data_IF_537903837206
#
_entry.id   IF_537903837206
#
_cell.length_a   1.000
_cell.length_b   1.000
_cell.length_c   1.000
_cell.angle_alpha   90.00
_cell.angle_beta   90.00
_cell.angle_gamma   90.00
#
_symmetry.space_group_name_H-M   'P 1'
#
loop_
_entity.id
_entity.type
_entity.pdbx_description
1 polymer ?
#
# COMPACT_ATOMS: atom_id res chain seq x y z
N UNK A 1 67.82 -0.84 68.92
CA UNK A 1 67.61 -1.28 67.03
C UNK A 1 66.35 -1.90 67.04
N UNK A 2 65.04 -1.11 66.11
CA UNK A 2 64.20 -2.13 65.62
C UNK A 2 63.66 -1.20 64.63
N UNK A 3 64.07 -1.72 63.22
CA UNK A 3 63.62 -1.23 61.86
C UNK A 3 62.10 -0.93 61.39
N UNK A 4 62.16 0.69 61.03
CA UNK A 4 60.92 1.16 60.64
C UNK A 4 60.48 0.97 59.08
N UNK A 5 60.60 -0.17 58.35
CA UNK A 5 60.58 -0.11 57.34
C UNK A 5 59.21 -0.99 56.82
N UNK A 6 58.26 -0.65 57.11
CA UNK A 6 56.55 -1.06 56.41
C UNK A 6 55.35 0.06 56.37
N UNK A 7 55.66 0.99 55.99
CA UNK A 7 54.27 2.27 56.04
C UNK A 7 54.62 3.11 54.88
N UNK A 8 55.07 2.52 53.91
CA UNK A 8 55.24 3.57 52.40
C UNK A 8 54.93 2.89 51.43
N UNK A 9 54.51 1.60 51.09
CA UNK A 9 54.01 1.20 50.12
C UNK A 9 52.24 0.94 49.95
N UNK A 10 51.72 0.89 51.24
CA UNK A 10 49.89 0.77 51.47
C UNK A 10 49.35 2.30 50.87
N UNK A 11 50.28 2.95 50.94
CA UNK A 11 49.13 4.91 50.48
C UNK A 11 49.54 4.74 49.00
N UNK A 12 50.82 4.75 48.61
CA UNK A 12 50.60 4.67 47.09
C UNK A 12 50.01 3.89 46.07
N UNK A 13 49.41 2.35 46.26
CA UNK A 13 48.86 1.34 46.06
C UNK A 13 47.32 1.74 45.77
N UNK A 14 46.68 2.39 47.25
CA UNK A 14 45.46 3.09 47.12
C UNK A 14 45.26 3.81 46.58
N UNK A 15 46.06 5.20 46.34
CA UNK A 15 46.08 6.28 45.47
C UNK A 15 46.31 6.28 43.58
N UNK A 16 46.57 5.64 43.82
CA UNK A 16 46.48 5.01 42.37
C UNK A 16 45.44 3.92 41.75
N UNK A 17 44.78 2.74 42.86
CA UNK A 17 43.21 2.38 42.42
C UNK A 17 42.41 3.33 42.60
N UNK A 18 42.14 4.63 43.43
CA UNK A 18 40.98 5.65 43.73
C UNK A 18 41.47 6.63 42.39
N UNK A 19 42.40 6.83 41.90
CA UNK A 19 43.10 7.51 40.46
C UNK A 19 42.29 6.79 39.21
N UNK A 20 42.07 5.55 39.25
CA UNK A 20 41.66 4.58 38.13
C UNK A 20 40.49 4.72 38.29
N UNK A 21 39.71 4.51 39.11
CA UNK A 21 38.41 3.85 39.14
C UNK A 21 38.04 5.23 38.72
N UNK A 22 38.19 6.56 39.00
CA UNK A 22 38.23 8.20 38.79
C UNK A 22 38.00 8.10 37.36
N UNK A 23 39.36 7.83 36.99
CA UNK A 23 39.14 8.37 35.53
C UNK A 23 38.27 7.09 34.45
N UNK A 24 38.03 5.77 34.69
CA UNK A 24 37.18 5.40 34.64
C UNK A 24 35.55 6.02 34.68
N UNK A 25 35.01 6.40 36.24
CA UNK A 25 33.94 6.84 36.26
C UNK A 25 33.81 8.31 35.48
N UNK A 26 34.83 8.82 35.09
CA UNK A 26 34.90 10.11 34.24
C UNK A 26 34.68 9.93 32.88
N UNK A 27 35.11 8.93 32.50
CA UNK A 27 34.93 8.18 31.29
C UNK A 27 33.99 7.43 30.45
N UNK A 28 33.18 6.92 31.55
CA UNK A 28 31.74 6.64 31.42
C UNK A 28 30.74 7.85 31.46
N UNK A 29 30.95 8.87 32.48
CA UNK A 29 30.03 10.00 32.60
C UNK A 29 29.97 10.51 31.52
N UNK A 30 31.40 10.45 30.50
CA UNK A 30 31.36 11.43 29.46
C UNK A 30 30.79 10.64 28.18
N UNK A 31 30.88 9.10 28.24
CA UNK A 31 30.44 8.91 26.66
C UNK A 31 28.80 8.42 27.08
N UNK A 32 28.06 8.49 28.17
CA UNK A 32 26.55 8.82 28.19
C UNK A 32 25.48 9.41 27.55
N UNK A 33 26.06 10.79 27.62
CA UNK A 33 25.33 12.01 26.90
C UNK A 33 25.85 11.67 25.64
N UNK A 34 26.77 11.62 24.93
CA UNK A 34 27.20 10.99 23.51
C UNK A 34 26.62 9.84 23.18
N UNK A 35 25.85 8.70 23.77
CA UNK A 35 25.82 7.59 23.36
C UNK A 35 23.76 7.82 23.39
N UNK A 36 23.12 9.07 24.14
CA UNK A 36 22.15 9.01 24.26
C UNK A 36 21.55 10.28 22.96
N UNK A 37 22.72 10.63 22.57
CA UNK A 37 22.72 12.24 21.73
C UNK A 37 22.26 10.74 20.49
N UNK A 38 23.71 10.04 20.30
CA UNK A 38 23.69 8.88 19.21
C UNK A 38 22.21 8.21 19.13
N UNK A 39 21.64 8.03 20.14
CA UNK A 39 20.20 7.24 20.37
C UNK A 39 19.46 8.37 19.66
N UNK A 40 19.64 9.64 19.88
CA UNK A 40 17.93 10.45 20.11
C UNK A 40 18.06 10.47 18.38
N UNK A 41 19.67 11.00 17.64
CA UNK A 41 19.93 11.16 16.04
C UNK A 41 19.42 9.94 15.44
N UNK A 42 19.68 8.70 15.82
CA UNK A 42 18.73 7.69 15.10
C UNK A 42 17.45 7.26 15.24
N UNK A 43 16.85 7.65 16.18
CA UNK A 43 15.20 7.92 16.10
C UNK A 43 14.38 9.00 15.27
N UNK A 44 15.17 9.70 14.89
CA UNK A 44 14.73 10.91 13.49
C UNK A 44 14.17 10.29 12.67
N UNK A 45 14.09 9.13 12.21
CA UNK A 45 12.95 8.08 10.87
C UNK A 45 11.79 9.40 10.76
N UNK A 46 11.76 10.46 9.61
CA UNK A 46 11.11 11.02 9.68
C UNK A 46 9.22 10.45 8.97
N UNK A 47 9.01 10.84 10.19
CA UNK A 47 7.65 10.06 10.71
C UNK A 47 6.03 11.17 9.32
N UNK A 48 5.80 10.03 8.90
CA UNK A 48 4.76 10.76 7.84
C UNK A 48 3.10 11.36 9.05
N UNK A 49 3.10 12.62 8.25
CA UNK A 49 2.40 13.70 8.74
C UNK A 49 1.13 14.08 7.86
N UNK A 50 -0.23 14.04 8.39
CA UNK A 50 -0.96 14.68 7.25
C UNK A 50 -0.69 15.85 6.84
N UNK A 51 -0.03 16.72 7.10
CA UNK A 51 -0.01 18.60 7.52
C UNK A 51 1.58 18.58 6.93
N UNK A 52 2.21 17.19 6.37
CA UNK A 52 3.41 17.22 5.71
C UNK A 52 4.26 18.66 4.42
N UNK A 53 3.16 18.61 3.61
CA UNK A 53 2.81 20.08 2.72
C UNK A 53 1.92 21.07 2.96
N UNK A 54 1.55 21.31 4.60
CA UNK A 54 0.85 22.70 4.94
C UNK A 54 1.89 23.96 4.98
N UNK A 55 3.19 23.76 4.78
CA UNK A 55 4.15 25.05 4.49
C UNK A 55 4.38 25.05 2.98
N UNK A 56 4.78 23.92 2.62
CA UNK A 56 6.07 23.51 1.72
C UNK A 56 5.17 23.59 0.68
N UNK A 57 4.03 23.04 0.06
CA UNK A 57 3.06 22.90 -0.59
C UNK A 57 1.81 22.89 -0.44
N UNK A 58 0.98 24.10 -0.08
CA UNK A 58 -0.32 24.39 0.52
C UNK A 58 -1.73 24.04 -0.64
N UNK A 59 -1.43 23.89 -1.43
CA UNK A 59 -2.49 23.87 -2.77
C UNK A 59 -1.77 22.32 -3.01
N UNK A 60 -0.82 21.63 -2.74
CA UNK A 60 -1.09 20.18 -3.18
C UNK A 60 -2.32 19.08 -3.36
N UNK A 61 -2.80 19.21 -1.96
CA UNK A 61 -4.22 18.40 -1.97
C UNK A 61 -5.36 18.71 -2.80
N UNK A 62 -5.54 19.86 -2.96
CA UNK A 62 -6.43 20.31 -4.03
C UNK A 62 -6.53 20.16 -4.84
N UNK A 63 -5.50 20.53 -5.69
CA UNK A 63 -4.61 19.69 -7.39
C UNK A 63 -5.20 18.52 -7.40
N UNK A 64 -4.05 17.64 -6.24
CA UNK A 64 -4.64 16.18 -6.65
C UNK A 64 -6.24 15.23 -6.99
N UNK A 65 -6.58 16.45 -5.71
CA UNK A 65 -8.66 16.07 -5.64
C UNK A 65 -8.84 16.45 -7.39
N UNK A 66 -8.64 17.98 -7.73
CA UNK A 66 -9.15 18.06 -8.97
C UNK A 66 -8.46 17.51 -10.30
N UNK A 67 -7.96 16.63 -10.19
CA UNK A 67 -6.89 16.02 -11.12
C UNK A 67 -8.27 14.53 -11.44
N UNK A 68 -7.83 13.87 -9.99
CA UNK A 68 -8.94 12.99 -9.78
C UNK A 68 -10.14 12.87 -9.98
N UNK A 69 -11.16 14.29 -9.42
CA UNK A 69 -12.16 14.24 -9.73
C UNK A 69 -12.61 14.54 -11.20
N UNK A 70 -11.27 15.15 -12.07
CA UNK A 70 -11.63 14.87 -13.60
C UNK A 70 -11.79 13.93 -14.41
N UNK A 71 -10.19 13.16 -13.78
CA UNK A 71 -10.38 11.61 -14.09
C UNK A 71 -11.71 10.55 -14.58
N UNK A 72 -12.35 10.81 -12.73
CA UNK A 72 -12.81 9.85 -12.60
C UNK A 72 -14.69 10.42 -13.42
N UNK A 73 -14.70 11.61 -13.66
CA UNK A 73 -16.01 12.43 -14.14
C UNK A 73 -15.87 12.04 -15.87
N UNK A 74 -14.66 12.16 -16.44
CA UNK A 74 -14.46 11.32 -17.86
C UNK A 74 -15.01 9.63 -17.73
N UNK A 75 -14.25 9.08 -16.32
CA UNK A 75 -14.52 7.49 -17.15
C UNK A 75 -14.53 6.85 -15.64
N UNK A 76 -15.65 6.99 -14.81
CA UNK A 76 -16.04 6.64 -13.42
C UNK A 76 -15.26 5.13 -13.13
N UNK A 77 -14.57 4.18 -13.92
CA UNK A 77 -13.84 3.14 -13.33
C UNK A 77 -12.24 3.52 -13.73
N UNK A 78 -11.65 4.94 -13.79
CA UNK A 78 -10.76 5.46 -13.25
C UNK A 78 -10.33 5.63 -11.84
N UNK A 79 -11.84 5.70 -11.29
CA UNK A 79 -11.35 6.02 -9.80
C UNK A 79 -11.43 4.47 -8.83
N UNK A 80 -11.36 3.28 -9.63
CA UNK A 80 -10.89 1.76 -9.41
C UNK A 80 -9.25 1.94 -10.01
N UNK A 81 -9.13 2.30 -10.63
CA UNK A 81 -7.89 2.05 -11.67
C UNK A 81 -6.84 2.90 -10.66
N UNK A 82 -6.87 4.33 -10.21
CA UNK A 82 -5.96 4.40 -9.04
C UNK A 82 -6.25 4.07 -7.48
N UNK A 83 -6.79 3.58 -7.09
CA UNK A 83 -7.04 2.57 -6.12
C UNK A 83 -6.27 1.43 -6.33
N UNK A 84 -6.52 0.55 -7.28
CA UNK A 84 -5.17 -0.76 -7.62
C UNK A 84 -4.21 -0.36 -7.55
N UNK A 85 -3.78 0.95 -8.60
CA UNK A 85 -2.56 1.50 -8.83
C UNK A 85 -1.30 1.77 -7.38
N UNK A 86 -2.98 2.45 -6.16
CA UNK A 86 -1.71 2.32 -4.92
C UNK A 86 -1.99 0.79 -4.04
N UNK A 87 -2.54 0.15 -4.31
CA UNK A 87 -2.80 -1.19 -3.81
C UNK A 87 -0.98 -2.10 -4.55
N UNK A 88 -1.09 -1.89 -5.79
CA UNK A 88 0.21 -2.53 -6.16
C UNK A 88 1.45 -1.61 -5.81
N UNK A 89 1.27 -0.84 -6.11
CA UNK A 89 2.81 -0.04 -5.55
C UNK A 89 3.16 -0.10 -3.98
N UNK A 90 2.26 -0.45 -3.06
CA UNK A 90 2.43 -0.76 -1.80
C UNK A 90 3.11 -2.04 -1.33
N UNK A 91 2.59 -3.10 -2.34
CA UNK A 91 2.13 -4.57 -1.89
C UNK A 91 3.73 -5.27 -2.30
N UNK A 92 4.66 -3.54 -3.71
CA UNK A 92 6.11 -4.60 -4.11
C UNK A 92 7.00 -3.22 -3.19
N UNK A 93 8.04 -3.73 -2.90
CA UNK A 93 8.83 -2.87 -2.11
C UNK A 93 8.00 -2.01 -1.32
N UNK A 94 7.06 -1.89 -1.18
CA UNK A 94 6.40 -0.93 -0.33
C UNK A 94 5.92 0.53 -0.91
N UNK A 95 4.90 1.43 0.26
CA UNK A 95 4.74 2.24 -0.97
C UNK A 95 5.61 3.75 -1.20
N UNK A 96 6.12 3.09 -2.15
CA UNK A 96 7.31 4.15 -3.07
C UNK A 96 7.27 4.79 -4.29
N UNK A 97 5.92 4.30 -4.95
CA UNK A 97 5.90 4.87 -6.50
C UNK A 97 6.80 3.96 -7.46
N UNK A 98 7.17 3.08 -7.05
CA UNK A 98 8.18 1.91 -7.68
C UNK A 98 7.36 1.67 -9.08
N UNK A 99 5.79 1.31 -9.12
CA UNK A 99 5.15 0.65 -9.96
C UNK A 99 4.88 2.09 -11.39
N UNK A 100 4.90 3.24 -11.00
CA UNK A 100 4.90 4.09 -11.66
C UNK A 100 5.91 4.47 -12.80
N UNK A 101 7.59 3.57 -12.39
CA UNK A 101 8.18 3.56 -13.54
C UNK A 101 8.38 3.03 -14.52
N UNK A 102 8.72 3.58 -15.83
CA UNK A 102 8.32 3.15 -17.14
C UNK A 102 9.69 2.08 -17.21
N UNK A 103 9.52 1.14 -18.51
CA UNK A 103 10.79 0.55 -19.14
C UNK A 103 11.94 1.23 -19.83
N UNK A 104 13.02 1.16 -19.27
CA UNK A 104 14.11 1.84 -20.49
C UNK A 104 15.23 0.63 -20.94
N UNK A 105 15.49 0.85 -22.11
CA UNK A 105 16.59 0.28 -22.64
C UNK A 105 17.72 -0.30 -21.21
N UNK A 106 17.82 0.13 -20.15
CA UNK A 106 19.03 -0.22 -18.98
C UNK A 106 18.00 -0.63 -17.79
N UNK A 107 16.34 -0.54 -18.00
CA UNK A 107 15.83 -0.82 -16.57
C UNK A 107 14.22 -1.15 -16.94
N UNK A 108 14.39 -2.22 -16.16
CA UNK A 108 12.77 -3.54 -15.91
C UNK A 108 12.07 -2.64 -14.74
N UNK A 109 11.09 -1.83 -15.15
CA UNK A 109 10.07 -1.42 -14.37
C UNK A 109 8.85 -2.89 -13.98
N UNK A 110 8.19 -2.29 -13.21
CA UNK A 110 6.92 -3.26 -12.71
C UNK A 110 5.72 -3.67 -13.49
N UNK A 111 5.44 -2.82 -14.53
CA UNK A 111 4.50 -2.67 -15.12
C UNK A 111 4.24 -3.92 -16.48
N UNK A 112 5.35 -4.37 -16.59
CA UNK A 112 5.49 -5.49 -17.68
C UNK A 112 5.10 -7.02 -17.05
N UNK A 113 4.83 -6.91 -15.73
CA UNK A 113 4.96 -8.28 -14.93
C UNK A 113 3.08 -8.81 -14.94
N UNK A 114 3.18 -10.09 -14.64
CA UNK A 114 2.22 -10.60 -15.25
C UNK A 114 0.49 -10.05 -14.39
N UNK A 115 0.62 -9.70 -13.41
CA UNK A 115 -0.83 -9.11 -12.67
C UNK A 115 -0.56 -8.04 -13.27
N UNK A 116 0.30 -7.04 -13.99
CA UNK A 116 0.12 -5.63 -14.48
C UNK A 116 -0.07 -5.55 -15.59
N UNK A 117 0.57 -6.51 -16.51
CA UNK A 117 0.58 -6.12 -17.97
C UNK A 117 -0.95 -6.27 -18.73
N UNK A 118 -1.14 -5.22 -19.54
CA UNK A 118 -2.58 -4.85 -20.27
C UNK A 118 -3.41 -4.77 -19.09
N UNK A 119 -3.23 -4.58 -18.01
CA UNK A 119 -4.48 -4.24 -17.09
C UNK A 119 -4.47 -2.61 -16.17
N UNK A 120 -2.88 -2.45 -16.04
CA UNK A 120 -2.71 -1.67 -14.84
C UNK A 120 -2.99 -0.45 -15.57
N UNK A 121 -3.14 0.58 -14.94
CA UNK A 121 -3.86 1.89 -15.82
C UNK A 121 -3.87 3.05 -14.36
N UNK A 122 -3.85 4.31 -15.33
CA UNK A 122 -3.96 5.85 -14.51
C UNK A 122 -2.40 6.07 -14.13
N UNK A 123 -1.55 5.72 -14.78
CA UNK A 123 -0.31 6.31 -14.80
C UNK A 123 -0.59 7.92 -15.82
N UNK A 124 -1.08 7.63 -16.31
CA UNK A 124 -1.33 9.24 -17.05
C UNK A 124 -1.61 10.19 -16.35
N UNK A 125 -2.87 9.45 -15.52
CA UNK A 125 -3.45 10.64 -14.68
C UNK A 125 -2.64 11.49 -13.60
N UNK A 126 -1.29 9.96 -12.50
CA UNK A 126 -0.34 10.48 -12.09
C UNK A 126 0.65 11.32 -12.59
N UNK A 127 0.98 11.42 -13.61
CA UNK A 127 1.81 12.24 -14.57
C UNK A 127 1.24 13.46 -14.39
N UNK A 128 0.05 13.81 -14.88
CA UNK A 128 -0.86 15.32 -15.53
C UNK A 128 -1.04 15.56 -13.93
N UNK A 129 -0.98 15.19 -12.77
CA UNK A 129 -1.72 15.55 -11.87
C UNK A 129 -0.16 16.11 -11.06
N UNK A 130 1.05 15.44 -11.51
CA UNK A 130 2.52 15.70 -11.11
C UNK A 130 2.79 16.71 -11.74
N UNK A 131 2.73 16.87 -13.03
CA UNK A 131 2.89 18.11 -13.61
C UNK A 131 2.60 19.45 -12.97
N UNK A 132 1.10 19.10 -12.82
CA UNK A 132 0.34 20.31 -12.33
C UNK A 132 0.68 20.97 -11.01
N UNK A 133 1.07 20.34 -9.57
CA UNK A 133 2.21 19.90 -8.93
C UNK A 133 3.46 20.46 -9.03
N UNK A 134 4.15 19.74 -9.58
CA UNK A 134 5.50 20.79 -10.10
C UNK A 134 5.26 21.95 -10.60
N UNK A 135 4.27 22.85 -11.19
CA UNK A 135 4.33 24.00 -12.07
C UNK A 135 4.18 24.71 -10.51
N UNK A 136 3.64 24.16 -9.37
CA UNK A 136 3.35 25.28 -8.50
C UNK A 136 4.39 25.07 -6.89
N UNK A 137 4.81 24.23 -6.95
CA UNK A 137 5.94 23.32 -5.91
C UNK A 137 6.51 22.64 -6.53
N UNK A 138 7.75 23.43 -7.05
CA UNK A 138 8.74 22.34 -7.55
C UNK A 138 9.52 21.46 -6.90
N UNK A 139 9.54 20.08 -7.72
CA UNK A 139 10.26 19.35 -6.18
C UNK A 139 10.02 19.41 -5.28
N UNK A 140 8.66 19.09 -4.54
CA UNK A 140 8.14 19.18 -3.37
C UNK A 140 7.39 17.88 -2.85
N UNK A 141 6.06 17.44 -3.75
CA UNK A 141 5.33 16.34 -3.49
C UNK A 141 6.06 15.27 -4.57
N UNK A 142 6.13 13.99 -3.70
CA UNK A 142 6.78 12.89 -4.28
C UNK A 142 5.34 12.32 -4.92
N UNK A 143 6.18 11.30 -5.82
CA UNK A 143 4.91 10.28 -6.61
C UNK A 143 4.28 9.52 -5.80
N UNK A 144 4.86 8.90 -4.91
CA UNK A 144 4.08 8.36 -3.53
C UNK A 144 2.92 8.38 -3.00
N UNK A 145 2.95 10.15 -2.31
CA UNK A 145 1.85 10.90 -1.55
C UNK A 145 0.47 11.07 -2.68
N UNK A 146 1.22 11.69 -4.26
CA UNK A 146 0.60 11.82 -5.20
C UNK A 146 -0.44 10.62 -5.03
N UNK A 147 0.10 9.70 -5.12
CA UNK A 147 -0.46 8.38 -5.84
C UNK A 147 -1.78 7.66 -4.54
N UNK A 148 -1.01 7.94 -2.85
CA UNK A 148 -2.14 7.64 -1.74
C UNK A 148 -3.30 8.82 -1.64
N UNK A 149 -2.72 9.40 -1.96
CA UNK A 149 -3.90 10.88 -1.86
C UNK A 149 -4.78 10.70 -3.20
N UNK A 150 -4.55 10.07 -4.21
CA UNK A 150 -5.09 9.67 -5.57
C UNK A 150 -6.65 8.49 -5.54
N UNK A 151 -5.66 7.85 -4.42
CA UNK A 151 -6.33 6.53 -4.11
C UNK A 151 -7.68 6.60 -3.07
N UNK A 152 -7.37 7.99 -2.03
CA UNK A 152 -8.35 8.56 -1.38
C UNK A 152 -9.52 9.31 -1.83
N UNK A 153 -9.25 9.85 -2.56
CA UNK A 153 -10.22 10.89 -3.64
C UNK A 153 -10.81 10.16 -4.63
N UNK A 154 -10.23 9.10 -5.00
CA UNK A 154 -11.04 8.60 -5.79
C UNK A 154 -12.08 7.53 -5.66
N UNK A 155 -12.17 6.87 -4.23
CA UNK A 155 -13.05 6.18 -3.29
C UNK A 155 -13.62 7.29 -2.72
N UNK A 156 -13.68 8.57 -2.93
CA UNK A 156 -14.48 9.90 -2.30
C UNK A 156 -15.59 10.10 -3.62
N UNK A 157 -14.60 10.25 -4.50
CA UNK A 157 -15.80 10.55 -6.12
C UNK A 157 -16.07 9.68 -6.28
N UNK A 158 -16.50 8.67 -5.61
CA UNK A 158 -17.27 7.37 -5.98
C UNK A 158 -18.67 7.00 -4.80
N UNK A 159 -18.10 7.91 -3.74
CA UNK A 159 -19.56 8.02 -2.96
C UNK A 159 -18.73 7.33 -1.45
N UNK A 160 -17.81 6.94 -1.41
CA UNK A 160 -16.84 5.86 -0.24
C UNK A 160 -16.42 6.69 0.50
N UNK A 161 -16.38 6.40 1.62
CA UNK A 161 -15.74 7.30 2.79
C UNK A 161 -14.42 7.50 2.47
N UNK A 162 -13.99 9.60 2.87
CA UNK A 162 -12.59 10.00 3.45
C UNK A 162 -12.12 9.20 4.27
N UNK A 163 -10.22 9.68 4.07
CA UNK A 163 -9.55 9.09 5.62
C UNK A 163 -8.31 9.72 5.37
N UNK A 164 -7.86 10.45 6.53
CA UNK A 164 -6.55 11.25 6.52
C UNK A 164 -5.36 10.21 6.13
N UNK A 165 -4.97 10.70 4.95
CA UNK A 165 -3.79 10.62 4.39
C UNK A 165 -2.17 10.62 5.33
N UNK A 166 -1.77 9.91 5.45
CA UNK A 166 -0.41 10.45 6.14
C UNK A 166 0.78 10.55 5.04
N UNK A 167 1.35 11.88 5.00
CA UNK A 167 2.27 12.45 3.62
C UNK A 167 3.77 12.11 4.55
N UNK A 168 4.65 12.57 2.97
CA UNK A 168 5.73 12.75 3.43
C UNK A 168 6.78 11.20 2.98
N UNK A 169 6.28 10.59 1.79
CA UNK A 169 6.74 9.61 1.12
C UNK A 169 7.75 10.23 0.42
N UNK A 170 8.39 9.48 -0.15
CA UNK A 170 9.91 9.27 -1.21
C UNK A 170 9.53 8.36 -1.80
N UNK A 171 10.04 8.44 -3.31
CA UNK A 171 10.09 8.18 -4.68
C UNK A 171 11.44 7.26 -4.81
N UNK A 172 11.07 5.68 -5.13
CA UNK A 172 12.07 5.10 -4.91
C UNK A 172 12.83 5.58 -6.41
N UNK A 173 14.29 4.71 -6.73
CA UNK A 173 14.67 4.63 -7.43
C UNK A 173 14.90 3.63 -8.21
N UNK A 174 14.50 2.98 -8.04
CA UNK A 174 14.05 1.25 -8.21
C UNK A 174 13.05 0.51 -8.31
N UNK A 175 12.72 -0.19 -8.91
CA UNK A 175 11.68 -1.44 -9.25
C UNK A 175 12.16 -2.72 -9.31
N UNK A 176 10.69 -3.59 -9.15
CA UNK A 176 11.02 -5.37 -8.72
C UNK A 176 9.81 -6.38 -10.13
N UNK A 177 10.45 -6.21 -10.94
CA UNK A 177 9.30 -7.20 -11.64
C UNK A 177 9.16 -8.54 -11.31
N UNK A 178 10.20 -9.17 -10.85
CA UNK A 178 10.20 -10.71 -9.72
C UNK A 178 9.15 -10.00 -8.57
N UNK A 179 9.29 -9.23 -7.50
CA UNK A 179 8.72 -8.56 -6.71
C UNK A 179 7.20 -8.71 -6.63
N UNK A 180 6.92 -8.05 -8.33
CA UNK A 180 5.56 -7.77 -8.96
C UNK A 180 5.04 -9.17 -9.12
N UNK A 181 5.45 -10.01 -9.74
CA UNK A 181 5.10 -11.35 -9.40
C UNK A 181 4.67 -12.28 -8.97
N UNK A 182 5.90 -12.15 -7.47
CA UNK A 182 5.42 -12.84 -6.36
C UNK A 182 5.18 -12.45 -5.17
N UNK A 183 4.65 -11.09 -5.20
CA UNK A 183 3.73 -10.71 -3.81
C UNK A 183 2.47 -9.70 -4.03
N UNK A 184 1.91 -9.63 -5.55
CA UNK A 184 0.67 -9.49 -5.85
C UNK A 184 -0.09 -10.78 -5.78
N UNK A 185 -1.29 -10.94 -5.15
CA UNK A 185 -1.78 -11.94 -4.95
C UNK A 185 -2.58 -11.92 -6.42
N UNK A 186 -2.81 -13.56 -7.01
CA UNK A 186 -3.52 -13.62 -7.87
C UNK A 186 -5.34 -13.90 -7.43
N UNK A 187 -5.93 -13.52 -8.31
CA UNK A 187 -7.14 -14.01 -8.10
C UNK A 187 -7.89 -15.25 -7.89
N UNK A 188 -7.02 -16.12 -8.20
CA UNK A 188 -7.07 -17.49 -7.81
C UNK A 188 -6.45 -18.16 -6.33
N UNK A 189 -6.44 -17.11 -5.61
CA UNK A 189 -5.66 -17.65 -4.16
C UNK A 189 -7.27 -17.91 -3.21
N UNK A 190 -7.04 -18.88 -2.57
CA UNK A 190 -7.40 -19.12 -1.39
C UNK A 190 -7.27 -18.31 -0.31
N UNK A 191 -8.22 -18.43 0.81
CA UNK A 191 -8.00 -17.56 1.87
C UNK A 191 -6.93 -18.19 3.25
N UNK A 192 -6.55 -19.28 2.85
CA UNK A 192 -5.60 -19.61 3.49
C UNK A 192 -3.85 -18.43 2.45
N UNK A 193 -3.92 -18.60 1.77
CA UNK A 193 -2.57 -18.31 0.67
C UNK A 193 -2.78 -16.15 0.65
N UNK A 194 -4.10 -15.85 0.90
CA UNK A 194 -4.36 -14.73 0.79
C UNK A 194 -4.10 -14.23 2.25
N UNK A 195 -4.15 -14.66 3.49
CA UNK A 195 -4.23 -14.27 4.33
C UNK A 195 -2.29 -14.15 4.81
N UNK A 196 -1.58 -15.25 4.26
CA UNK A 196 -0.32 -15.94 4.39
C UNK A 196 0.92 -14.32 3.36
N UNK A 197 0.31 -13.90 2.53
CA UNK A 197 0.42 -12.62 1.65
C UNK A 197 0.00 -11.31 2.17
N UNK A 198 -0.80 -11.00 2.97
CA UNK A 198 -1.56 -9.84 3.39
C UNK A 198 -0.61 -9.92 4.65
N UNK A 199 -0.36 -10.95 5.32
CA UNK A 199 0.10 -11.16 6.83
C UNK A 199 1.78 -10.76 6.34
N UNK A 200 2.55 -11.00 5.12
CA UNK A 200 3.79 -10.92 4.85
C UNK A 200 3.82 -9.24 4.90
N UNK A 201 2.82 -8.77 4.31
CA UNK A 201 2.54 -7.03 4.39
C UNK A 201 2.21 -6.51 6.19
N UNK A 202 2.37 -7.09 7.05
CA UNK A 202 2.19 -6.57 8.33
C UNK A 202 0.55 -6.24 8.19
N UNK A 203 -0.78 -7.07 7.75
CA UNK A 203 -1.68 -6.96 7.60
C UNK A 203 -2.34 -8.17 7.46
N UNK A 204 -3.33 -7.83 8.90
CA UNK A 204 -4.19 -8.67 9.80
C UNK A 204 -5.54 -9.72 8.48
N UNK A 205 -6.09 -10.56 9.11
CA UNK A 205 -7.44 -10.91 7.88
C UNK A 205 -8.15 -9.94 8.23
N UNK A 206 -8.53 -9.20 9.32
CA UNK A 206 -9.22 -8.03 8.95
C UNK A 206 -9.42 -6.85 8.39
N UNK A 207 -8.12 -6.81 7.74
CA UNK A 207 -7.23 -5.63 6.99
C UNK A 207 -7.26 -6.50 5.79
N UNK A 208 -7.14 -7.50 5.34
CA UNK A 208 -7.30 -8.41 3.91
C UNK A 208 -8.79 -8.39 4.01
N UNK A 209 -9.71 -8.61 4.10
CA UNK A 209 -11.28 -8.70 3.74
C UNK A 209 -12.16 -6.82 4.30
N UNK A 210 -11.44 -6.39 4.95
CA UNK A 210 -11.83 -5.10 4.32
C UNK A 210 -11.24 -4.29 3.25
N UNK A 211 -9.88 -4.94 2.71
CA UNK A 211 -9.01 -4.07 1.67
C UNK A 211 -9.70 -4.95 0.38
N UNK A 212 -10.34 -6.21 0.46
CA UNK A 212 -11.19 -6.77 -0.71
C UNK A 212 -12.33 -6.34 -0.80
N UNK A 213 -13.01 -5.09 -0.52
CA UNK A 213 -13.82 -4.28 -0.45
C UNK A 213 -13.87 -3.65 -1.33
N UNK A 214 -12.39 -3.15 -2.10
CA UNK A 214 -11.98 -2.28 -2.79
C UNK A 214 -13.01 -2.81 -4.09
N UNK A 215 -12.92 -4.39 -4.54
CA UNK A 215 -13.80 -4.87 -5.85
C UNK A 215 -15.84 -4.10 -5.37
N UNK A 216 -15.74 -3.69 -5.01
CA UNK A 216 -17.20 -3.04 -5.34
C UNK A 216 -17.36 -2.17 -6.14
N UNK A 217 -15.70 -1.97 -6.55
CA UNK A 217 -15.70 -0.85 -7.75
C UNK A 217 -14.79 -1.44 -9.15
N UNK A 218 -14.74 -1.34 -10.21
CA UNK A 218 -13.77 -1.66 -11.04
C UNK A 218 -14.26 -3.18 -11.94
N UNK A 219 -13.77 -3.35 -12.56
CA UNK A 219 -13.47 -4.62 -13.79
C UNK A 219 -12.47 -5.41 -13.69
N UNK A 220 -12.39 -6.89 -13.75
CA UNK A 220 -11.48 -7.82 -14.32
C UNK A 220 -12.03 -8.67 -15.43
N UNK A 221 -10.71 -8.75 -16.06
CA UNK A 221 -10.52 -9.43 -17.38
C UNK A 221 -11.13 -10.90 -17.25
N UNK A 222 -11.85 -11.56 -18.32
CA UNK A 222 -12.43 -12.96 -18.46
C UNK A 222 -11.36 -14.22 -18.12
N UNK A 223 -9.99 -13.96 -18.75
CA UNK A 223 -8.92 -14.56 -18.21
C UNK A 223 -8.64 -14.72 -16.35
N UNK A 224 -8.96 -14.00 -16.37
CA UNK A 224 -9.08 -13.93 -14.24
C UNK A 224 -10.05 -14.27 -13.54
N UNK A 225 -10.82 -14.77 -13.84
CA UNK A 225 -12.32 -15.20 -13.56
C UNK A 225 -12.93 -16.64 -14.60
N UNK A 226 -12.55 -17.32 -15.81
CA UNK A 226 -12.76 -18.34 -16.60
C UNK A 226 -12.71 -19.31 -15.73
N UNK A 227 -11.74 -19.89 -15.43
CA UNK A 227 -11.66 -21.15 -14.41
C UNK A 227 -12.92 -21.19 -13.28
N UNK A 228 -13.45 -20.10 -12.71
CA UNK A 228 -14.11 -20.12 -11.60
C UNK A 228 -15.41 -20.33 -12.55
N UNK A 229 -15.44 -19.50 -13.59
CA UNK A 229 -16.86 -19.73 -14.19
C UNK A 229 -16.90 -20.99 -14.59
N UNK A 230 -15.90 -21.86 -15.16
CA UNK A 230 -16.30 -22.97 -15.64
C UNK A 230 -16.55 -24.37 -14.56
N UNK A 231 -15.46 -24.13 -13.91
CA UNK A 231 -14.82 -25.53 -13.37
C UNK A 231 -15.28 -25.21 -11.66
N UNK A 232 -15.99 -24.15 -10.95
CA UNK A 232 -16.73 -23.92 -9.79
C UNK A 232 -18.27 -24.05 -9.69
N UNK A 233 -18.52 -25.04 -8.62
CA UNK A 233 -20.18 -24.77 -8.13
C UNK A 233 -20.96 -23.96 -7.48
N UNK A 234 -19.84 -23.00 -6.88
CA UNK A 234 -20.32 -22.36 -5.81
C UNK A 234 -20.45 -20.72 -6.62
N UNK A 235 -21.10 -20.96 -7.88
CA UNK A 235 -21.43 -19.23 -8.15
C UNK A 235 -23.23 -19.77 -8.40
N UNK A 236 -23.89 -18.55 -8.35
CA UNK A 236 -25.22 -18.25 -8.73
C UNK A 236 -25.45 -18.48 -11.14
N UNK A 237 -25.85 -19.52 -10.80
CA UNK A 237 -26.44 -19.59 -12.13
C UNK A 237 -26.63 -18.96 -13.29
N UNK A 238 -27.54 -17.76 -13.09
CA UNK A 238 -28.28 -16.83 -13.97
C UNK A 238 -27.04 -15.84 -14.02
N UNK A 239 -25.81 -15.64 -12.85
CA UNK A 239 -24.74 -15.03 -13.05
C UNK A 239 -23.81 -15.41 -14.28
N UNK A 240 -23.46 -16.84 -13.90
CA UNK A 240 -22.57 -17.31 -14.52
C UNK A 240 -22.96 -17.38 -16.37
N UNK A 241 -24.45 -17.71 -16.33
CA UNK A 241 -24.38 -17.77 -17.90
C UNK A 241 -24.93 -16.14 -18.36
N UNK A 242 -25.02 -15.21 -17.43
CA UNK A 242 -24.30 -13.67 -18.28
C UNK A 242 -22.62 -13.63 -18.64
N UNK A 243 -22.57 -13.96 -17.99
CA UNK A 243 -20.76 -14.27 -17.90
C UNK A 243 -20.32 -14.72 -19.10
N UNK A 244 -20.65 -16.18 -19.22
CA UNK A 244 -20.18 -16.75 -20.39
C UNK A 244 -20.79 -16.44 -21.89
N UNK A 245 -21.56 -15.14 -21.99
CA UNK A 245 -21.93 -14.76 -23.01
C UNK A 245 -20.58 -13.87 -23.63
N UNK A 246 -19.64 -13.71 -22.82
CA UNK A 246 -18.14 -12.91 -22.71
C UNK A 246 -17.14 -13.31 -22.98
N UNK A 247 -17.35 -14.06 -21.96
CA UNK A 247 -15.82 -15.00 -21.68
C UNK A 247 -16.46 -16.33 -21.93
N UNK A 248 -15.44 -16.49 -23.07
CA UNK A 248 -15.88 -18.26 -24.07
C UNK A 248 -14.80 -19.38 -23.12
N UNK A 249 -15.52 -20.58 -22.90
CA UNK A 249 -14.44 -21.59 -22.11
C UNK A 249 -12.67 -22.08 -22.33
N UNK A 250 -12.73 -21.42 -24.44
CA UNK A 250 -11.27 -21.88 -24.46
C UNK A 250 -10.46 -20.38 -24.44
N UNK A 251 -9.34 -20.89 -23.84
CA UNK A 251 -8.48 -19.84 -23.29
C UNK A 251 -8.16 -19.19 -24.74
N UNK A 252 -7.53 -18.14 -24.55
CA UNK A 252 -7.26 -17.44 -25.57
C UNK A 252 -8.24 -16.55 -26.35
N UNK A 253 -9.36 -16.73 -26.20
CA UNK A 253 -10.77 -16.21 -26.76
C UNK A 253 -11.51 -15.68 -25.41
N UNK A 254 -11.59 -14.23 -25.85
CA UNK A 254 -12.17 -13.30 -25.16
C UNK A 254 -11.57 -13.09 -23.56
N UNK A 255 -10.05 -13.79 -23.26
CA UNK A 255 -9.59 -13.54 -22.68
C UNK A 255 -9.56 -11.78 -21.95
N UNK A 256 -9.59 -10.64 -22.43
CA UNK A 256 -9.77 -9.56 -22.12
C UNK A 256 -10.63 -8.43 -22.02
N UNK A 257 -12.17 -9.43 -22.33
CA UNK A 257 -13.32 -9.33 -22.07
C UNK A 257 -13.51 -9.22 -20.88
N UNK A 258 -14.06 -7.59 -20.23
CA UNK A 258 -14.00 -6.70 -18.76
C UNK A 258 -15.52 -7.42 -18.40
N UNK A 259 -15.50 -7.80 -16.88
CA UNK A 259 -16.60 -8.22 -16.13
C UNK A 259 -16.82 -7.17 -14.85
N UNK A 260 -17.72 -6.51 -14.23
CA UNK A 260 -17.50 -5.72 -13.33
C UNK A 260 -17.83 -6.81 -12.10
N UNK A 261 -16.57 -6.09 -11.07
CA UNK A 261 -16.39 -6.94 -9.91
C UNK A 261 -17.54 -6.94 -9.00
N UNK A 262 -18.13 -5.99 -9.03
CA UNK A 262 -19.70 -5.50 -8.67
C UNK A 262 -20.64 -5.59 -9.21
N UNK A 263 -21.32 -6.73 -9.36
CA UNK A 263 -22.60 -6.85 -10.41
C UNK A 263 -23.67 -5.49 -10.17
N UNK A 264 -23.56 -5.40 -9.29
CA UNK A 264 -24.80 -4.43 -7.98
C UNK A 264 -24.64 -2.99 -8.49
N UNK A 265 -23.71 -2.34 -8.44
CA UNK A 265 -23.13 -1.40 -8.16
C UNK A 265 -21.71 -0.94 -8.44
N UNK A 266 -21.70 -1.36 -9.52
CA UNK A 266 -20.36 -1.20 -10.67
C UNK A 266 -19.15 0.27 -10.38
N UNK A 267 -19.97 0.92 -10.19
CA UNK A 267 -18.98 2.45 -10.41
C UNK A 267 -19.82 3.30 -9.00
N UNK A 268 -19.96 2.71 -7.96
CA UNK A 268 -20.60 3.21 -6.47
C UNK A 268 -19.45 2.59 -5.82
N UNK A 269 -19.02 3.45 -4.98
CA UNK A 269 -18.36 2.51 -3.32
C UNK A 269 -18.69 2.20 -2.28
N UNK A 270 -19.69 1.41 -2.52
CA UNK A 270 -20.54 1.14 -1.42
C UNK A 270 -20.06 -0.31 -0.51
N UNK A 271 -20.92 -1.22 -0.35
CA UNK A 271 -20.83 -2.35 0.03
C UNK A 271 -21.63 -3.88 -0.44
N UNK A 272 -22.01 -3.42 -1.46
CA UNK A 272 -22.97 -4.56 -2.20
C UNK A 272 -21.93 -5.53 -2.62
N UNK A 273 -20.47 -5.36 -2.97
CA UNK A 273 -19.78 -6.29 -2.86
C UNK A 273 -19.82 -7.56 -2.31
N UNK A 274 -20.23 -7.03 -0.67
CA UNK A 274 -20.32 -8.23 0.14
C UNK A 274 -21.71 -9.09 0.33
N UNK A 275 -22.56 -8.38 0.15
CA UNK A 275 -24.09 -8.93 -0.70
C UNK A 275 -23.68 -9.86 -1.91
N UNK A 276 -22.85 -9.66 -2.65
CA UNK A 276 -23.39 -10.61 -3.66
C UNK A 276 -22.19 -11.41 -3.01
N UNK A 277 -21.03 -11.56 -2.74
CA UNK A 277 -20.44 -13.12 -1.95
C UNK A 277 -21.64 -13.64 -1.17
N UNK A 278 -22.52 -13.02 -0.60
CA UNK A 278 -24.01 -13.96 0.22
C UNK A 278 -24.45 -14.41 -1.09
N UNK A 279 -24.41 -13.97 -2.03
CA UNK A 279 -25.60 -15.14 -3.08
C UNK A 279 -24.74 -15.33 -4.34
N UNK A 280 -23.52 -15.67 -3.46
CA UNK A 280 -22.46 -16.45 -4.53
C UNK A 280 -22.53 -15.73 -6.36
N UNK A 281 -22.47 -14.04 -6.17
CA UNK A 281 -22.19 -13.34 -7.29
C UNK A 281 -20.49 -12.52 -7.07
N UNK A 282 -19.64 -13.28 -6.10
CA UNK A 282 -18.29 -13.22 -6.09
C UNK A 282 -17.78 -13.29 -7.55
N UNK A 283 -16.95 -12.36 -8.01
CA UNK A 283 -16.25 -12.61 -9.93
C UNK A 283 -15.28 -13.67 -9.78
N UNK A 284 -13.94 -13.35 -8.89
CA UNK A 284 -13.18 -13.60 -8.88
C UNK A 284 -12.86 -14.92 -7.79
N UNK A 285 -12.26 -16.09 -7.87
CA UNK A 285 -12.33 -16.79 -6.67
C UNK A 285 -11.42 -16.12 -5.76
N UNK A 286 -10.67 -15.50 -5.08
CA UNK A 286 -10.55 -14.85 -4.30
C UNK A 286 -11.61 -14.16 -3.39
N UNK A 287 -12.67 -13.67 -4.51
CA UNK A 287 -13.37 -12.77 -3.74
C UNK A 287 -14.66 -14.15 -3.16
N UNK A 288 -14.78 -15.11 -3.58
CA UNK A 288 -15.84 -15.71 -3.43
C UNK A 288 -15.49 -16.36 -1.91
N UNK A 289 -14.34 -17.18 -2.19
CA UNK A 289 -13.61 -17.71 -0.71
C UNK A 289 -13.94 -17.40 0.45
N UNK A 290 -13.69 -15.85 0.72
CA UNK A 290 -14.09 -14.95 1.64
C UNK A 290 -15.60 -15.35 2.20
N UNK A 291 -16.64 -15.84 2.19
CA UNK A 291 -17.77 -16.44 2.68
C UNK A 291 -17.53 -17.53 3.00
N UNK A 292 -16.85 -18.35 1.98
CA UNK A 292 -16.53 -19.95 2.90
C UNK A 292 -15.76 -20.02 3.27
N UNK A 293 -15.12 -19.50 4.01
CA UNK A 293 -14.17 -19.72 4.92
C UNK A 293 -14.35 -19.44 6.43
N UNK A 294 -14.56 -20.03 7.36
CA UNK A 294 -14.92 -19.74 8.90
C UNK A 294 -13.90 -18.29 9.46
N UNK A 295 -12.74 -18.29 9.02
CA UNK A 295 -12.37 -17.06 9.09
C UNK A 295 -12.48 -15.62 8.58
N UNK A 296 -13.21 -15.97 8.13
CA UNK A 296 -13.42 -14.34 7.19
C UNK A 296 -15.12 -14.11 7.12
N UNK A 297 -15.49 -15.25 7.09
CA UNK A 297 -17.25 -15.17 6.78
C UNK A 297 -18.34 -14.39 7.74
N UNK A 298 -17.54 -14.51 9.25
CA UNK A 298 -18.07 -13.53 9.69
C UNK A 298 -17.79 -12.21 9.80
N UNK A 299 -17.05 -11.70 8.89
CA UNK A 299 -16.62 -10.27 8.58
C UNK A 299 -17.68 -9.77 7.19
N UNK A 300 -17.36 -11.20 6.20
CA UNK A 300 -18.51 -10.53 4.99
C UNK A 300 -20.02 -10.32 5.32
N UNK A 301 -20.44 -10.87 6.52
CA UNK A 301 -21.90 -10.92 7.14
C UNK A 301 -21.73 -9.62 7.73
N UNK A 302 -20.71 -9.26 8.46
CA UNK A 302 -20.71 -8.06 9.13
C UNK A 302 -20.90 -6.55 8.23
N UNK A 303 -19.97 -7.21 7.14
CA UNK A 303 -19.64 -5.97 5.96
C UNK A 303 -21.05 -5.94 5.12
N UNK A 304 -22.03 -7.08 5.11
CA UNK A 304 -23.11 -7.13 3.95
C UNK A 304 -24.02 -6.18 4.39
N UNK A 305 -24.21 -6.41 5.81
CA UNK A 305 -25.52 -5.36 6.27
C UNK A 305 -25.31 -4.06 6.87
N UNK A 306 -24.04 -3.83 7.11
CA UNK A 306 -23.52 -2.45 7.68
C UNK A 306 -22.30 -2.04 7.03
N UNK A 307 -22.86 -0.98 6.10
CA UNK A 307 -22.25 -0.20 5.29
C UNK A 307 -21.06 0.97 6.18
N UNK A 308 -21.62 1.30 7.19
CA UNK A 308 -20.67 2.08 8.35
C UNK A 308 -19.44 1.27 8.91
N UNK A 309 -20.03 0.13 8.91
CA UNK A 309 -18.63 -0.81 9.27
C UNK A 309 -17.80 -1.22 8.78
N UNK A 310 -18.01 -1.31 7.40
CA UNK A 310 -16.98 -1.10 6.54
C UNK A 310 -16.44 -0.47 6.07
N UNK A 311 -16.94 0.64 5.92
CA UNK A 311 -16.32 1.96 5.59
C UNK A 311 -15.45 2.71 6.95
N UNK A 312 -15.74 2.58 7.94
CA UNK A 312 -14.68 2.21 9.01
C UNK A 312 -13.46 1.47 9.04
N UNK A 313 -13.65 0.12 8.64
CA UNK A 313 -12.58 -0.86 8.90
C UNK A 313 -12.00 -0.87 7.25
N UNK A 314 -12.45 -0.40 6.69
CA UNK A 314 -11.97 0.13 5.27
C UNK A 314 -11.15 1.22 4.80
N UNK A 315 -11.23 2.38 5.74
CA UNK A 315 -10.57 3.16 5.80
C UNK A 315 -8.97 3.32 6.88
N UNK A 316 -9.41 2.42 7.97
CA UNK A 316 -7.74 2.28 8.93
C UNK A 316 -7.34 1.02 8.08
N UNK A 317 -8.04 -0.23 7.30
CA UNK A 317 -6.84 -0.41 6.66
C UNK A 317 -5.81 0.06 5.23
N UNK A 318 -6.87 1.07 4.59
CA UNK A 318 -5.92 1.90 3.69
C UNK A 318 -5.14 2.74 4.40
N UNK A 319 -5.06 3.37 5.73
CA UNK A 319 -3.79 3.78 6.47
C UNK A 319 -2.90 2.51 6.87
N UNK A 320 -3.35 1.74 7.18
CA UNK A 320 -2.48 0.58 7.45
C UNK A 320 -1.73 0.09 6.19
N UNK A 321 -2.07 0.10 5.00
CA UNK A 321 -1.54 -0.32 3.44
C UNK A 321 -0.72 0.88 3.62
N UNK A 322 -0.67 1.94 3.61
CA UNK A 322 -0.15 3.31 2.83
C UNK A 322 0.75 3.30 3.71
N UNK A 323 1.36 2.37 5.28
CA UNK A 323 2.02 3.11 5.93
C UNK A 323 3.51 1.82 5.55
N UNK A 324 2.74 0.79 4.84
CA UNK A 324 3.50 -0.51 4.38
C UNK A 324 5.20 -0.03 3.80
N UNK A 325 6.35 -0.30 4.75
CA UNK A 325 7.50 0.38 3.89
C UNK A 325 8.06 1.37 3.10
N UNK A 326 7.45 2.60 3.74
CA UNK A 326 7.55 3.65 3.09
C UNK A 326 9.06 3.95 2.93
N UNK A 327 9.81 4.63 1.66
CA UNK A 327 11.22 5.75 1.89
C UNK A 327 10.28 7.17 2.56
N UNK A 328 11.17 7.49 3.28
CA UNK A 328 11.24 8.78 4.07
C UNK A 328 13.09 9.27 4.22
N UNK A 329 12.94 10.50 4.76
CA UNK A 329 13.87 11.37 5.22
C UNK A 329 14.58 11.54 3.91
N UNK A 330 15.95 10.78 3.78
CA UNK A 330 17.07 10.91 2.77
C UNK A 330 16.91 9.60 1.85
N UNK A 331 16.26 8.84 2.10
CA UNK A 331 15.76 7.78 0.66
C UNK A 331 15.31 7.91 0.22
N UNK A 332 15.61 7.33 -1.33
CA UNK A 332 14.83 7.96 -2.56
C UNK A 332 14.73 9.20 -2.74
N UNK A 333 14.26 9.68 -3.60
CA UNK A 333 14.43 10.84 -4.01
C UNK A 333 12.48 11.23 -3.97
N UNK A 334 12.56 12.91 -4.81
CA UNK A 334 11.33 13.35 -5.21
C UNK A 334 11.44 13.70 -6.72
N UNK A 335 10.90 12.77 -7.33
CA UNK A 335 10.86 12.82 -8.75
C UNK A 335 10.04 13.78 -9.76
N UNK A 336 10.96 14.28 -10.71
CA UNK A 336 10.40 15.79 -11.72
C UNK A 336 9.03 15.02 -12.45
N UNK A 337 9.37 13.86 -13.02
CA UNK A 337 8.34 12.58 -13.23
C UNK A 337 8.02 11.39 -13.13
N UNK A 338 6.60 10.98 -12.95
CA UNK A 338 7.07 9.82 -11.92
C UNK A 338 7.17 8.41 -12.90
N UNK A 339 6.88 9.03 -14.02
CA UNK A 339 7.48 8.10 -15.14
C UNK A 339 9.08 7.65 -14.93
N UNK A 340 9.56 7.89 -14.59
CA UNK A 340 11.27 8.36 -14.54
C UNK A 340 12.13 8.66 -13.26
N UNK A 341 13.73 8.15 -12.99
CA UNK A 341 14.04 8.29 -11.94
C UNK A 341 14.88 9.81 -12.71
N UNK A 342 14.98 10.49 -11.24
CA UNK A 342 15.71 12.11 -11.80
C UNK A 342 17.09 12.01 -12.39
#
# INVERSE_FOLDING_TARGET
CRPLHRAFISTGLVCLLAYRSTLMAMAMASSLPVLLLLCLAASSSAQLSPRFYARSCPRALAIIRRGVGAAVRSERRMGASLLRLHFHDCFVQGCDASVLLSDTATFTGEQGAAPNAGSIRGMNVIDNIKAQVEAVCAQTVSCADILAVAARDSVVALGGPSWTVPLGRRDSTTASLSLANSDLPPPSFDVANLTANFAAKGLSVNHMVALSGAHTIGQAQCQNFRDRLYNETNIDAPFATSLKANCPRPTGSGDSSLAPLDTTTPNAFDNAYYRNLMSQKGLLHSDQVLINDGRTAGLVRTYSSGSARFNRDFTAAMVRMGNISPLTGTQGQVRLSCSRVN
#
